data_IF_898042241917
#
_entry.id   IF_898042241917
#
_cell.length_a   1.000
_cell.length_b   1.000
_cell.length_c   1.000
_cell.angle_alpha   90.00
_cell.angle_beta   90.00
_cell.angle_gamma   90.00
#
_symmetry.space_group_name_H-M   'P 1'
#
loop_
_entity.id
_entity.type
_entity.pdbx_description
1 polymer ?
#
# COMPACT_ATOMS: atom_id res chain seq x y z
N UNK A 1 -61.14 5.54 -45.54
CA UNK A 1 -59.88 4.52 -46.51
C UNK A 1 -58.90 5.90 -45.21
N UNK A 2 -57.56 4.53 -45.05
CA UNK A 2 -56.35 4.43 -44.68
C UNK A 2 -56.08 5.67 -43.56
N UNK A 3 -55.59 4.72 -42.65
CA UNK A 3 -54.95 5.12 -41.71
C UNK A 3 -53.38 5.31 -42.01
N UNK A 4 -52.85 6.43 -41.79
CA UNK A 4 -51.18 7.03 -41.36
C UNK A 4 -50.53 6.50 -39.84
N UNK A 5 -50.28 5.52 -39.42
CA UNK A 5 -49.39 5.12 -39.19
C UNK A 5 -48.32 5.09 -39.18
N UNK A 6 -47.12 5.75 -38.22
CA UNK A 6 -45.55 5.47 -38.43
C UNK A 6 -44.90 7.16 -38.22
N UNK A 7 -43.77 7.32 -37.28
CA UNK A 7 -43.13 6.40 -36.45
C UNK A 7 -42.84 7.37 -35.56
N UNK A 8 -42.96 7.00 -34.03
CA UNK A 8 -42.72 7.54 -32.88
C UNK A 8 -40.79 7.41 -32.54
N UNK A 9 -39.94 8.05 -32.95
CA UNK A 9 -38.69 8.12 -32.71
C UNK A 9 -38.23 8.27 -31.51
N UNK A 10 -38.30 7.11 -30.62
CA UNK A 10 -37.50 7.36 -29.29
C UNK A 10 -36.16 6.69 -29.11
N UNK A 11 -35.88 8.07 -28.81
CA UNK A 11 -34.35 8.12 -28.98
C UNK A 11 -33.78 7.55 -27.28
N UNK A 12 -33.03 6.70 -27.20
CA UNK A 12 -32.79 5.82 -26.33
C UNK A 12 -31.44 6.68 -25.47
N UNK A 13 -31.67 7.87 -25.32
CA UNK A 13 -30.38 8.04 -24.61
C UNK A 13 -29.35 7.57 -23.36
N UNK A 14 -28.25 7.10 -23.36
CA UNK A 14 -27.81 5.79 -23.42
C UNK A 14 -27.23 6.81 -22.26
N UNK A 15 -27.78 6.69 -20.64
CA UNK A 15 -27.14 7.11 -19.57
C UNK A 15 -25.88 6.61 -19.16
N UNK A 16 -24.71 7.66 -20.18
CA UNK A 16 -22.96 7.07 -20.07
C UNK A 16 -22.97 7.93 -18.17
N UNK A 17 -23.40 6.66 -17.32
CA UNK A 17 -22.67 7.19 -16.10
C UNK A 17 -21.04 7.19 -16.25
N UNK A 18 -20.63 8.14 -16.06
CA UNK A 18 -19.19 8.49 -15.58
C UNK A 18 -18.56 7.43 -14.93
N UNK A 19 -17.76 6.35 -15.29
CA UNK A 19 -17.05 5.72 -14.29
C UNK A 19 -15.86 6.68 -13.85
N UNK A 20 -16.20 6.60 -12.28
CA UNK A 20 -15.90 6.94 -11.25
C UNK A 20 -14.69 6.49 -11.11
N UNK A 21 -13.74 7.61 -12.00
CA UNK A 21 -11.73 7.30 -11.94
C UNK A 21 -11.48 6.70 -10.58
N UNK A 22 -10.80 5.33 -10.66
CA UNK A 22 -10.25 4.81 -9.35
C UNK A 22 -9.18 5.82 -8.81
N UNK A 23 -9.24 6.10 -7.75
CA UNK A 23 -8.24 6.65 -6.63
C UNK A 23 -6.59 6.47 -7.33
N UNK A 24 -5.82 7.45 -7.41
CA UNK A 24 -4.46 7.10 -7.84
C UNK A 24 -3.64 6.06 -6.32
N UNK A 25 -2.61 5.21 -7.25
CA UNK A 25 -2.69 4.24 -5.83
C UNK A 25 -1.60 5.04 -5.41
N UNK A 26 -1.10 6.06 -5.15
CA UNK A 26 -0.22 6.93 -4.36
C UNK A 26 -1.36 7.72 -3.47
N UNK A 27 -2.13 7.61 -3.71
CA UNK A 27 -3.46 7.91 -2.47
C UNK A 27 -4.48 7.18 -2.02
N UNK A 28 -4.29 5.94 -2.34
CA UNK A 28 -4.93 4.37 -1.74
C UNK A 28 -4.58 4.54 0.00
N UNK A 29 -4.80 4.76 0.90
CA UNK A 29 -4.45 4.72 2.12
C UNK A 29 -3.69 3.39 2.36
N UNK A 30 -4.55 2.24 2.52
CA UNK A 30 -4.34 0.83 2.56
C UNK A 30 -3.12 0.64 1.99
N UNK A 31 -2.93 0.71 1.25
CA UNK A 31 -1.80 0.54 -0.04
C UNK A 31 -0.71 1.10 0.33
N UNK A 32 -0.61 2.11 0.91
CA UNK A 32 0.45 3.02 1.46
C UNK A 32 0.66 3.10 2.38
N UNK A 33 -0.51 3.11 3.56
CA UNK A 33 0.12 2.54 5.19
C UNK A 33 1.08 1.19 5.36
N UNK A 34 0.94 0.50 4.01
CA UNK A 34 1.14 -1.05 4.52
C UNK A 34 2.53 -0.63 3.62
N UNK A 35 2.40 -0.45 2.27
CA UNK A 35 4.46 -0.32 2.13
C UNK A 35 4.70 0.73 3.07
N UNK A 36 4.61 1.86 3.72
CA UNK A 36 5.56 2.67 4.67
C UNK A 36 5.83 1.57 5.39
N UNK A 37 4.79 0.85 6.36
CA UNK A 37 5.30 -0.46 7.41
C UNK A 37 6.07 -0.96 7.05
N UNK A 38 5.60 -1.56 5.95
CA UNK A 38 7.23 -2.95 5.21
C UNK A 38 8.25 -1.98 5.29
N UNK A 39 8.23 -1.11 4.84
CA UNK A 39 9.55 -0.50 4.57
C UNK A 39 10.26 -0.15 6.27
N UNK A 40 9.16 0.10 7.27
CA UNK A 40 9.60 0.27 8.23
C UNK A 40 10.40 -1.05 9.43
N UNK A 41 9.65 -2.29 8.89
CA UNK A 41 10.21 -3.33 9.27
C UNK A 41 11.35 -3.60 8.73
N UNK A 42 11.53 -3.13 7.34
CA UNK A 42 13.04 -3.28 6.76
C UNK A 42 13.84 -2.88 7.40
N UNK A 43 13.81 -1.65 7.46
CA UNK A 43 15.13 -0.79 8.07
C UNK A 43 15.35 -1.01 9.49
N UNK A 44 14.37 -1.37 10.75
CA UNK A 44 14.44 -1.82 12.06
C UNK A 44 15.00 -2.84 11.75
N UNK A 45 14.72 -4.24 10.77
CA UNK A 45 15.72 -5.53 10.96
C UNK A 45 17.17 -5.08 10.51
N UNK A 46 17.61 -4.39 10.11
CA UNK A 46 18.53 -3.95 9.27
C UNK A 46 19.17 -2.66 10.12
N UNK A 47 19.33 -2.11 10.77
CA UNK A 47 19.55 -1.18 12.20
C UNK A 47 19.34 -2.17 13.34
N UNK A 48 19.06 -2.90 13.39
CA UNK A 48 19.21 -4.28 14.87
C UNK A 48 19.43 -5.37 14.82
N UNK A 49 20.26 -5.41 15.25
CA UNK A 49 21.09 -7.10 15.31
C UNK A 49 20.41 -8.27 16.14
N UNK A 50 19.53 -7.68 16.78
CA UNK A 50 18.30 -9.02 17.47
C UNK A 50 17.01 -9.05 16.58
N UNK A 51 16.95 -8.39 15.62
CA UNK A 51 15.63 -8.57 14.75
C UNK A 51 15.92 -9.25 13.65
N UNK A 52 15.06 -10.33 13.03
CA UNK A 52 14.90 -11.05 12.06
C UNK A 52 13.26 -10.53 10.76
N UNK A 53 13.09 -10.70 9.94
CA UNK A 53 12.01 -10.86 9.00
C UNK A 53 11.62 -12.16 9.61
N UNK A 54 10.20 -11.76 9.03
CA UNK A 54 9.52 -13.11 8.81
C UNK A 54 9.08 -13.22 7.80
N UNK A 55 10.12 -13.64 6.86
CA UNK A 55 10.08 -13.34 5.19
C UNK A 55 8.65 -14.45 4.57
N UNK A 56 8.05 -15.51 5.24
CA UNK A 56 7.06 -16.31 4.56
C UNK A 56 5.72 -14.76 5.24
N UNK A 57 5.53 -14.58 5.93
CA UNK A 57 4.92 -13.87 6.24
C UNK A 57 4.62 -12.44 5.56
N UNK A 58 6.20 -11.49 5.25
CA UNK A 58 6.38 -10.65 4.74
C UNK A 58 5.72 -10.80 2.67
N UNK A 59 6.11 -11.98 2.28
CA UNK A 59 6.51 -12.48 1.25
C UNK A 59 4.37 -12.63 1.14
N UNK A 60 3.58 -13.03 1.85
CA UNK A 60 1.62 -13.21 2.05
C UNK A 60 1.50 -11.97 2.26
N UNK A 61 1.84 -11.10 2.87
CA UNK A 61 1.24 -9.75 2.86
C UNK A 61 1.24 -8.69 1.84
N UNK A 62 2.44 -9.03 0.53
CA UNK A 62 2.83 -8.77 -0.18
C UNK A 62 1.62 -9.00 -1.40
N UNK A 63 1.73 -10.44 -1.02
CA UNK A 63 0.39 -10.90 -2.31
C UNK A 63 -0.88 -10.38 -1.46
N UNK A 64 -1.26 -10.38 -0.75
CA UNK A 64 -2.39 -10.11 -0.04
C UNK A 64 -2.65 -8.88 -0.93
N UNK A 65 -1.61 -7.29 -0.21
CA UNK A 65 -1.96 -6.18 -0.95
C UNK A 65 -2.20 -5.89 -2.21
N UNK A 66 -1.07 -6.96 -3.10
CA UNK A 66 -1.50 -6.85 -4.79
C UNK A 66 -2.74 -7.20 -4.73
N UNK A 67 -3.50 -8.20 -4.37
CA UNK A 67 -4.97 -8.80 -4.56
C UNK A 67 -5.38 -8.20 -4.08
N UNK A 68 -5.36 -7.19 -3.57
CA UNK A 68 -6.47 -6.21 -2.45
C UNK A 68 -6.62 -5.10 -3.73
N UNK A 69 -5.38 -5.02 -4.20
CA UNK A 69 -5.26 -3.84 -5.16
C UNK A 69 -6.23 -3.83 -7.17
N UNK A 70 -5.89 -5.55 -6.87
CA UNK A 70 -6.43 -5.70 -8.29
C UNK A 70 -8.07 -5.65 -7.93
N UNK A 71 -8.74 -6.28 -6.61
CA UNK A 71 -9.81 -6.63 -6.31
C UNK A 71 -10.73 -5.29 -6.57
N UNK A 72 -9.49 -3.68 -6.25
CA UNK A 72 -10.47 -2.27 -6.56
C UNK A 72 -10.72 -2.41 -7.97
N UNK A 73 -9.84 -3.16 -8.80
CA UNK A 73 -9.95 -2.99 -10.09
C UNK A 73 -8.50 -2.14 -10.85
N UNK A 74 -7.53 -1.66 -10.22
CA UNK A 74 -6.37 -1.48 -10.59
C UNK A 74 -5.59 -2.71 -11.66
N UNK A 75 -5.28 -2.24 -12.73
CA UNK A 75 -4.52 -3.09 -13.50
C UNK A 75 -3.37 -3.85 -12.95
N UNK A 76 -2.82 -4.79 -13.22
CA UNK A 76 -1.49 -5.45 -13.16
C UNK A 76 -0.50 -4.30 -13.33
N UNK A 77 -0.70 -3.79 -14.84
CA UNK A 77 0.39 -2.29 -15.22
C UNK A 77 0.16 -1.46 -14.12
N UNK A 78 -0.41 -0.46 -13.94
CA UNK A 78 -1.00 0.02 -13.13
C UNK A 78 0.13 0.08 -11.69
N UNK A 79 -0.65 -1.37 -11.14
CA UNK A 79 0.64 -1.78 -10.11
C UNK A 79 1.69 -1.55 -10.32
N UNK A 80 2.43 -2.33 -11.40
CA UNK A 80 4.01 -2.43 -11.19
C UNK A 80 4.58 -1.12 -11.58
N UNK A 81 3.71 -0.38 -12.63
CA UNK A 81 4.06 1.12 -12.76
C UNK A 81 4.63 1.83 -11.40
N UNK A 82 3.64 1.91 -10.63
CA UNK A 82 3.42 2.53 -9.17
C UNK A 82 4.69 2.06 -8.65
N UNK A 83 4.81 0.69 -8.16
CA UNK A 83 5.49 0.75 -7.88
C UNK A 83 7.23 0.61 -8.02
N UNK A 84 7.26 0.76 -9.69
CA UNK A 84 8.48 1.08 -10.21
C UNK A 84 9.37 2.55 -10.21
N UNK A 85 8.08 3.29 -10.51
CA UNK A 85 8.19 4.65 -9.82
C UNK A 85 9.15 4.82 -8.65
N UNK A 86 10.31 5.37 -9.23
CA UNK A 86 11.25 6.14 -8.12
C UNK A 86 10.65 7.23 -7.04
N UNK A 87 10.02 8.09 -7.72
CA UNK A 87 9.60 9.10 -6.75
C UNK A 87 8.50 8.58 -6.14
N UNK A 88 7.84 7.50 -6.11
CA UNK A 88 6.52 7.19 -5.10
C UNK A 88 7.25 5.96 -4.41
N UNK A 89 8.24 5.48 -4.79
CA UNK A 89 9.18 4.60 -3.75
C UNK A 89 10.05 5.46 -2.94
N UNK A 90 10.58 6.60 -3.35
CA UNK A 90 11.72 7.66 -2.52
C UNK A 90 10.30 8.49 -1.30
N UNK A 91 9.01 8.58 -1.67
CA UNK A 91 8.19 9.07 -0.71
C UNK A 91 7.38 8.18 0.03
N UNK A 92 7.76 6.75 -0.18
CA UNK A 92 7.40 5.93 0.78
C UNK A 92 8.43 5.64 2.17
N UNK A 93 9.36 6.40 1.08
CA UNK A 93 10.84 6.09 2.41
C UNK A 93 10.87 7.26 2.93
N UNK A 94 10.96 8.71 2.61
CA UNK A 94 10.83 9.89 3.25
C UNK A 94 9.62 9.85 4.42
N UNK A 95 8.80 8.67 4.36
CA UNK A 95 7.75 8.44 5.34
C UNK A 95 7.60 7.61 6.53
N UNK A 96 8.32 6.96 5.95
CA UNK A 96 8.77 5.72 6.87
C UNK A 96 10.02 6.47 7.78
N UNK A 97 10.90 7.23 7.16
CA UNK A 97 11.94 7.74 7.69
C UNK A 97 11.64 8.48 8.66
N UNK A 98 10.43 9.42 8.36
CA UNK A 98 9.45 10.62 9.52
C UNK A 98 9.22 9.77 10.74
N UNK A 99 8.12 8.50 9.83
CA UNK A 99 7.34 7.91 11.30
C UNK A 99 8.72 7.32 12.09
N UNK A 100 10.20 6.67 11.43
CA UNK A 100 10.63 6.31 12.52
C UNK A 100 11.38 7.26 13.71
N UNK A 101 12.13 8.07 13.36
CA UNK A 101 12.23 9.86 14.03
C UNK A 101 11.20 10.16 15.10
N UNK A 102 9.97 10.44 14.40
CA UNK A 102 9.30 10.53 15.27
C UNK A 102 8.83 9.82 16.46
N UNK A 103 9.71 8.29 16.58
CA UNK A 103 9.51 7.31 17.31
C UNK A 103 10.27 7.06 17.96
N UNK A 104 11.49 7.75 17.87
CA UNK A 104 12.79 8.25 18.26
C UNK A 104 13.54 7.10 18.03
N UNK A 105 13.56 6.86 16.64
CA UNK A 105 14.90 6.16 16.18
C UNK A 105 15.71 7.61 15.41
N UNK A 106 17.28 7.17 16.28
CA UNK A 106 18.13 7.57 15.51
C UNK A 106 19.56 6.79 15.07
N UNK A 107 19.76 7.95 13.61
CA UNK A 107 20.66 6.95 12.77
C UNK A 107 22.30 6.85 13.84
N UNK A 108 22.16 5.53 13.66
CA UNK A 108 23.71 5.37 14.30
C UNK A 108 23.79 4.59 15.32
N UNK A 109 22.56 4.44 16.00
CA UNK A 109 22.45 4.14 17.61
C UNK A 109 21.48 2.64 17.28
N UNK A 110 22.41 1.40 17.32
CA UNK A 110 21.00 0.40 16.53
C UNK A 110 20.31 0.17 17.79
N UNK A 111 20.52 0.41 19.14
CA UNK A 111 19.54 0.19 20.48
C UNK A 111 18.32 0.91 20.36
N UNK A 112 18.09 2.32 19.20
CA UNK A 112 16.83 3.25 19.28
C UNK A 112 16.05 1.83 17.99
N UNK A 113 16.65 1.23 17.12
CA UNK A 113 15.86 0.55 15.94
C UNK A 113 15.36 -0.57 16.71
N UNK A 114 16.24 -1.08 17.62
CA UNK A 114 15.99 -2.96 18.52
C UNK A 114 14.65 -2.06 19.04
N UNK A 115 14.60 -1.11 20.19
CA UNK A 115 13.52 -0.21 20.91
C UNK A 115 12.58 -0.63 20.17
N UNK A 116 12.23 0.27 19.10
CA UNK A 116 10.91 0.39 18.12
C UNK A 116 10.39 -0.62 17.41
N UNK A 117 11.62 -1.78 17.24
CA UNK A 117 10.87 -2.98 16.56
C UNK A 117 10.37 -4.20 17.44
N UNK A 118 10.52 -4.02 18.98
CA UNK A 118 10.08 -4.47 19.70
C UNK A 118 8.70 -4.13 20.42
N UNK A 119 8.58 -2.41 20.39
CA UNK A 119 7.56 -2.22 20.37
C UNK A 119 6.31 -2.17 19.25
N UNK A 120 6.98 -2.22 18.25
CA UNK A 120 5.93 -2.41 16.96
C UNK A 120 5.62 -4.37 16.86
N UNK A 121 6.15 -4.83 17.14
CA UNK A 121 6.28 -6.53 17.96
C UNK A 121 4.84 -6.60 18.87
N UNK A 122 5.35 -6.00 19.87
CA UNK A 122 4.36 -6.22 21.22
C UNK A 122 3.08 -5.23 20.88
N UNK A 123 3.03 -3.94 19.67
CA UNK A 123 1.79 -3.39 19.56
C UNK A 123 1.08 -4.61 18.49
N UNK A 124 1.72 -5.35 17.62
CA UNK A 124 0.99 -5.95 16.59
C UNK A 124 0.58 -5.50 15.66
N UNK A 125 1.70 -4.25 15.03
CA UNK A 125 1.30 -3.65 14.17
C UNK A 125 1.66 -4.13 12.54
N UNK A 126 1.41 -3.52 11.55
CA UNK A 126 1.99 -4.38 10.08
C UNK A 126 3.61 -4.65 10.35
N UNK A 127 3.95 -3.64 10.86
CA UNK A 127 5.77 -4.17 10.63
C UNK A 127 5.99 -4.77 11.78
N UNK A 128 5.42 -4.59 12.91
CA UNK A 128 5.61 -5.59 13.99
C UNK A 128 5.34 -7.09 13.43
N UNK A 129 4.20 -6.93 12.94
CA UNK A 129 3.74 -8.66 12.49
C UNK A 129 5.06 -9.55 11.69
N UNK A 130 5.61 -8.22 10.66
CA UNK A 130 6.61 -8.48 9.50
C UNK A 130 8.01 -9.13 10.47
N UNK A 131 8.22 -8.75 11.91
CA UNK A 131 9.27 -8.76 12.33
C UNK A 131 9.53 -10.04 13.72
N UNK A 132 10.49 -10.68 13.90
CA UNK A 132 10.87 -11.33 14.80
C UNK A 132 11.31 -11.06 15.71
N UNK A 133 12.03 -11.28 17.00
CA UNK A 133 13.19 -11.53 17.65
C UNK A 133 13.99 -12.92 17.45
N UNK A 134 15.00 -12.49 17.14
CA UNK A 134 16.53 -13.43 17.42
C UNK A 134 16.16 -14.45 18.42
#
# INVERSE_FOLDING_TARGET
MIRKTLTAFAAVAALASPAAALEPLSQERHINDSLIQARVADVLRRGCPTLNARMVRAFNEARKLKRYARDKGYSETQIDAFLDDREERQRIYREADRYMVANGVVNGEPETFCRLGQQEIARKTIAGSLLVAR
#
